data_IF_018266606468
#
_entry.id   IF_018266606468
#
_cell.length_a   1.000
_cell.length_b   1.000
_cell.length_c   1.000
_cell.angle_alpha   90.00
_cell.angle_beta   90.00
_cell.angle_gamma   90.00
#
_symmetry.space_group_name_H-M   'P 1'
#
loop_
_entity.id
_entity.type
_entity.pdbx_description
1 polymer ?
#
# COMPACT_ATOMS: atom_id res chain seq x y z
N UNK A 1 18.24 13.40 6.61
CA UNK A 1 18.92 15.10 7.43
C UNK A 1 17.94 15.29 8.98
N UNK A 2 19.00 15.19 9.73
CA UNK A 2 18.45 16.00 10.78
C UNK A 2 17.98 17.12 11.27
N UNK A 3 16.39 17.71 11.84
CA UNK A 3 16.67 19.10 11.55
C UNK A 3 17.06 19.77 12.58
N UNK A 4 17.89 21.23 12.48
CA UNK A 4 18.39 21.57 13.07
C UNK A 4 17.16 22.76 13.96
N UNK A 5 17.56 22.95 15.39
CA UNK A 5 16.15 23.77 15.74
C UNK A 5 16.18 24.87 16.15
N UNK A 6 15.89 25.75 14.74
CA UNK A 6 16.11 26.86 14.58
C UNK A 6 14.26 27.11 14.29
N UNK A 7 13.27 26.57 15.33
CA UNK A 7 12.12 27.13 15.46
C UNK A 7 11.20 27.04 14.47
N UNK A 8 11.70 26.59 13.62
CA UNK A 8 10.70 26.60 12.22
C UNK A 8 9.69 25.33 12.37
N UNK A 9 8.23 25.01 12.41
CA UNK A 9 7.68 24.15 12.75
C UNK A 9 7.95 23.35 11.31
N UNK A 10 8.29 22.66 10.90
CA UNK A 10 8.28 21.39 9.75
C UNK A 10 7.52 20.71 10.06
N UNK A 11 6.64 20.77 9.30
CA UNK A 11 5.43 19.73 9.26
C UNK A 11 5.91 18.67 7.88
N UNK A 12 6.27 17.45 8.66
CA UNK A 12 6.75 16.16 7.66
C UNK A 12 5.25 15.52 7.47
N UNK A 13 4.87 15.44 5.61
CA UNK A 13 3.73 14.98 5.65
C UNK A 13 3.99 13.69 4.69
N UNK A 14 3.08 13.12 4.69
CA UNK A 14 3.17 11.31 4.14
C UNK A 14 4.69 11.03 3.83
N UNK A 15 4.71 10.01 5.02
CA UNK A 15 6.07 9.21 4.80
C UNK A 15 6.09 8.19 3.74
N UNK A 16 5.62 7.76 3.07
CA UNK A 16 5.68 7.04 1.86
C UNK A 16 5.04 8.07 0.77
N UNK A 17 3.98 8.82 0.85
CA UNK A 17 3.36 9.33 -0.46
C UNK A 17 2.68 10.64 -0.05
N UNK A 18 2.63 11.95 -0.33
CA UNK A 18 1.93 13.19 -0.27
C UNK A 18 1.26 13.06 -1.34
N UNK A 19 0.20 13.43 -0.87
CA UNK A 19 -1.01 13.94 -2.40
C UNK A 19 -1.55 15.16 -1.84
N UNK A 20 -0.99 16.41 -2.85
CA UNK A 20 -1.67 17.50 -2.83
C UNK A 20 -3.01 17.65 -3.74
N UNK A 21 -3.25 17.30 -4.55
CA UNK A 21 -4.14 16.77 -5.94
C UNK A 21 -4.17 15.63 -6.46
N UNK A 22 -5.04 14.96 -7.16
CA UNK A 22 -4.86 13.48 -7.89
C UNK A 22 -5.50 12.25 -7.27
N UNK A 23 -4.52 10.79 -7.64
CA UNK A 23 -5.03 9.49 -7.73
C UNK A 23 -4.13 8.73 -7.00
N UNK A 24 -4.08 8.55 -6.21
CA UNK A 24 -3.27 6.65 -5.49
C UNK A 24 -4.33 5.49 -5.83
N UNK A 25 -4.36 4.71 -6.80
CA UNK A 25 -4.61 3.42 -7.34
C UNK A 25 -4.17 2.45 -7.22
N UNK A 26 -4.84 1.51 -6.80
CA UNK A 26 -4.06 -0.13 -6.77
C UNK A 26 -2.82 -0.21 -5.97
N UNK A 27 -2.38 0.32 -4.79
CA UNK A 27 -1.01 0.32 -4.60
C UNK A 27 -1.12 -0.07 -3.13
N UNK A 28 0.45 -1.01 -3.13
CA UNK A 28 0.60 -1.14 -2.02
C UNK A 28 1.57 0.12 -0.98
N UNK A 29 1.36 0.61 0.10
CA UNK A 29 2.07 1.69 0.89
C UNK A 29 2.44 0.84 2.31
N UNK A 30 3.82 0.79 2.51
CA UNK A 30 3.50 -0.59 3.63
C UNK A 30 4.99 -0.28 4.17
N UNK A 31 5.13 -0.02 5.27
CA UNK A 31 6.77 0.05 6.35
C UNK A 31 7.07 1.73 6.45
N UNK A 32 6.90 2.81 5.53
CA UNK A 32 7.03 3.89 5.75
C UNK A 32 6.81 4.80 7.32
N UNK A 33 8.19 5.23 7.90
CA UNK A 33 7.71 5.65 8.78
C UNK A 33 8.48 7.45 8.64
N UNK A 34 7.68 8.08 9.56
CA UNK A 34 8.06 9.87 9.99
C UNK A 34 8.26 10.10 10.88
N UNK A 35 9.81 9.73 11.10
CA UNK A 35 9.91 10.36 12.37
C UNK A 35 10.50 12.00 12.55
N UNK A 36 9.28 13.08 12.67
CA UNK A 36 9.29 14.23 12.76
C UNK A 36 9.21 14.84 14.30
N UNK A 37 9.08 15.63 14.45
CA UNK A 37 9.23 17.43 14.94
C UNK A 37 8.26 16.68 16.45
N UNK A 38 8.14 16.46 17.17
CA UNK A 38 7.18 16.27 18.89
C UNK A 38 6.15 17.24 19.20
N UNK A 39 6.00 17.98 17.85
CA UNK A 39 4.68 18.96 18.00
C UNK A 39 3.36 18.57 17.14
N UNK A 40 3.09 17.37 16.99
CA UNK A 40 1.83 16.79 16.48
C UNK A 40 1.26 17.37 15.70
N UNK A 41 2.04 18.32 13.98
CA UNK A 41 2.27 18.53 13.06
C UNK A 41 2.32 17.15 11.69
N UNK A 42 3.00 16.66 12.19
CA UNK A 42 3.24 15.06 11.19
C UNK A 42 1.83 14.43 11.00
N UNK A 43 1.63 14.26 9.71
CA UNK A 43 0.36 13.53 8.94
C UNK A 43 0.33 12.60 8.03
N UNK A 44 -0.45 11.07 8.41
CA UNK A 44 0.05 10.53 7.40
C UNK A 44 1.44 9.58 7.24
N UNK A 45 1.56 8.35 7.81
CA UNK A 45 2.90 7.77 8.07
C UNK A 45 3.23 6.84 6.81
N UNK A 46 2.22 6.38 6.52
CA UNK A 46 1.46 6.04 4.76
C UNK A 46 1.35 6.64 4.34
N UNK A 47 0.33 7.41 3.87
CA UNK A 47 -0.02 8.84 3.00
C UNK A 47 -1.29 10.12 3.40
N UNK A 48 -0.44 10.60 3.06
CA UNK A 48 -0.81 12.33 3.20
C UNK A 48 -1.39 12.76 2.02
N UNK A 49 -3.08 13.75 2.55
CA UNK A 49 -3.66 14.14 1.53
C UNK A 49 -3.99 15.75 2.22
N UNK A 50 -3.05 16.82 1.42
CA UNK A 50 -2.92 17.87 1.80
C UNK A 50 -3.86 19.31 1.33
N UNK A 51 -4.39 18.45 -0.36
CA UNK A 51 -5.20 19.62 -0.75
C UNK A 51 -6.68 18.87 -1.24
N UNK A 52 -7.25 19.62 -2.15
CA UNK A 52 -8.41 19.16 -3.12
C UNK A 52 -8.23 18.09 -3.76
N UNK A 53 -9.54 17.41 -3.82
CA UNK A 53 -9.41 16.42 -4.99
C UNK A 53 -8.57 15.70 -4.68
N UNK A 54 -8.35 14.63 -3.48
CA UNK A 54 -7.21 13.56 -3.05
C UNK A 54 -8.11 12.27 -3.21
N UNK A 55 -7.78 11.20 -4.23
CA UNK A 55 -8.45 10.17 -3.87
C UNK A 55 -7.48 8.81 -3.30
N UNK A 56 -7.59 8.18 -2.98
CA UNK A 56 -6.85 7.03 -2.60
C UNK A 56 -8.26 5.68 -2.89
N UNK A 57 -7.48 5.06 -3.54
CA UNK A 57 -8.55 4.08 -4.01
C UNK A 57 -8.20 2.51 -4.29
N UNK A 58 -8.66 1.60 -3.78
CA UNK A 58 -8.17 0.09 -4.01
C UNK A 58 -6.60 0.30 -3.27
N UNK A 59 -6.45 0.89 -2.46
CA UNK A 59 -5.32 0.19 -1.62
C UNK A 59 -4.51 0.18 -0.22
N UNK A 60 -3.84 -1.12 -0.53
CA UNK A 60 -3.45 -1.48 0.99
C UNK A 60 -2.23 -0.45 1.91
N UNK A 61 -2.49 0.38 2.75
CA UNK A 61 -1.84 0.98 3.35
C UNK A 61 -1.71 0.25 4.84
N UNK A 62 -0.23 -0.23 5.20
CA UNK A 62 -0.54 -1.20 6.15
C UNK A 62 1.05 -0.96 6.95
N UNK A 63 0.94 -1.04 8.28
CA UNK A 63 2.46 -1.27 8.97
C UNK A 63 3.44 0.01 8.77
N UNK A 64 2.58 1.38 8.69
CA UNK A 64 3.60 2.27 8.54
C UNK A 64 3.38 3.12 9.67
N UNK A 65 4.44 4.29 10.40
CA UNK A 65 4.36 4.52 11.39
C UNK A 65 4.61 6.30 11.50
N UNK A 66 4.03 7.18 12.23
CA UNK A 66 4.28 8.33 12.40
C UNK A 66 3.82 9.05 14.10
N UNK A 67 5.34 9.88 14.06
CA UNK A 67 5.62 10.27 15.21
C UNK A 67 3.95 11.53 15.81
N UNK A 68 3.44 12.05 14.54
CA UNK A 68 2.44 12.20 14.61
C UNK A 68 0.67 11.77 14.55
N UNK A 69 0.33 12.07 13.87
CA UNK A 69 -1.26 11.59 13.59
C UNK A 69 -1.28 11.17 12.11
N UNK A 70 -2.62 9.68 12.31
CA UNK A 70 -2.81 9.18 10.97
C UNK A 70 -1.43 8.43 10.81
N UNK A 71 -1.07 7.31 11.58
CA UNK A 71 -0.02 6.52 11.02
C UNK A 71 -0.06 5.79 9.35
N UNK A 72 -1.32 5.75 9.42
CA UNK A 72 -1.86 5.07 7.80
C UNK A 72 -2.22 6.14 7.01
N UNK A 73 -3.58 6.61 7.07
CA UNK A 73 -3.88 7.40 5.85
C UNK A 73 -4.08 8.96 6.71
N UNK A 74 -3.50 9.82 6.54
CA UNK A 74 -3.43 10.95 7.36
C UNK A 74 -3.87 12.45 6.42
N UNK A 75 -4.88 13.13 6.84
CA UNK A 75 -5.35 14.19 6.30
C UNK A 75 -5.06 15.35 6.98
N UNK A 76 -4.51 16.66 6.17
CA UNK A 76 -3.90 18.07 6.89
C UNK A 76 -4.92 18.77 6.67
N UNK A 77 -5.54 19.43 7.74
CA UNK A 77 -6.30 20.43 7.80
C UNK A 77 -5.91 21.67 7.79
N UNK A 78 -4.74 22.25 7.74
CA UNK A 78 -4.21 23.27 7.54
C UNK A 78 -4.47 24.55 7.05
N UNK A 79 -5.64 24.54 5.87
CA UNK A 79 -6.09 24.80 4.86
C UNK A 79 -7.68 24.43 4.98
N UNK A 80 -8.46 24.60 6.47
CA UNK A 80 -9.63 24.39 6.76
C UNK A 80 -11.40 24.75 4.88
N UNK A 81 -10.58 25.62 4.57
CA UNK A 81 -11.59 25.93 3.08
C UNK A 81 -11.43 25.06 2.19
N UNK A 82 -10.92 24.11 2.12
CA UNK A 82 -10.38 23.62 0.29
C UNK A 82 -10.31 22.19 0.61
N UNK A 83 -9.72 21.11 1.24
CA UNK A 83 -9.48 20.04 1.04
C UNK A 83 -10.40 19.19 0.87
N UNK A 84 -10.45 18.10 -0.31
CA UNK A 84 -11.59 17.55 -0.27
C UNK A 84 -10.63 15.88 -0.79
N UNK A 85 -10.97 14.70 -0.07
CA UNK A 85 -10.72 13.74 -0.06
C UNK A 85 -11.72 12.22 -0.05
N UNK A 86 -11.22 11.61 -0.88
CA UNK A 86 -12.20 10.41 -1.23
C UNK A 86 -11.48 9.12 -0.84
N UNK A 87 -11.91 8.18 0.09
CA UNK A 87 -11.01 6.60 0.17
C UNK A 87 -11.73 5.54 -0.14
N UNK A 88 -11.73 5.00 -0.84
CA UNK A 88 -12.71 3.71 -1.46
C UNK A 88 -11.87 2.31 -1.48
N UNK A 89 -12.54 1.51 -1.27
CA UNK A 89 -11.91 0.20 -1.59
C UNK A 89 -10.42 0.06 -0.55
N UNK A 90 -10.13 0.35 0.27
CA UNK A 90 -8.87 0.06 1.11
C UNK A 90 -9.01 -0.84 1.75
N UNK A 91 -7.45 -1.26 2.22
CA UNK A 91 -7.03 -1.64 3.38
C UNK A 91 -6.27 -0.70 4.21
N UNK A 92 -6.59 -0.23 5.56
CA UNK A 92 -6.06 0.01 6.36
C UNK A 92 -5.81 -0.35 7.61
N UNK A 93 -4.33 -1.09 8.23
CA UNK A 93 -4.05 -2.02 9.02
C UNK A 93 -2.63 -2.11 9.73
N UNK A 94 -3.01 -2.34 10.95
CA UNK A 94 -1.55 -2.32 11.47
C UNK A 94 -0.76 -1.02 11.72
N UNK A 95 -1.14 -0.09 10.93
CA UNK A 95 -0.62 1.51 11.06
C UNK A 95 -0.67 1.84 12.97
N UNK A 96 0.57 3.08 12.97
CA UNK A 96 1.02 3.25 14.27
C UNK A 96 1.53 4.85 14.55
N UNK A 97 0.58 4.66 15.28
CA UNK A 97 1.22 7.08 15.52
C UNK A 97 1.36 7.02 16.70
N UNK A 98 1.83 8.16 17.35
CA UNK A 98 2.29 8.03 18.85
C UNK A 98 1.11 8.03 19.78
N UNK A 99 0.84 7.33 20.91
CA UNK A 99 -0.33 6.78 21.35
C UNK A 99 -0.06 7.95 22.88
N UNK A 100 0.82 8.81 23.00
CA UNK A 100 0.53 9.88 24.37
C UNK A 100 -0.03 10.68 24.67
N UNK A 101 -0.59 11.07 23.49
CA UNK A 101 -1.28 12.77 23.68
C UNK A 101 -2.35 13.07 23.33
N UNK A 102 -3.55 12.08 23.17
CA UNK A 102 -4.70 12.25 22.39
C UNK A 102 -5.40 10.82 22.16
N UNK A 103 -5.12 10.05 22.67
CA UNK A 103 -5.96 9.00 23.70
C UNK A 103 -6.96 8.09 23.11
N UNK A 104 -6.85 7.85 21.64
CA UNK A 104 -7.89 6.99 21.03
C UNK A 104 -7.55 6.49 19.91
N UNK A 105 -6.99 5.35 19.65
CA UNK A 105 -6.83 4.63 18.59
C UNK A 105 -7.27 5.15 17.14
N UNK A 106 -7.05 5.77 16.61
CA UNK A 106 -7.38 6.47 15.19
C UNK A 106 -6.37 6.11 14.29
N UNK A 107 -5.08 4.95 14.33
CA UNK A 107 -3.81 5.01 13.69
C UNK A 107 -4.07 5.16 12.54
N UNK A 108 -4.99 4.05 11.72
CA UNK A 108 -5.20 3.43 10.33
C UNK A 108 -5.35 4.87 9.80
N UNK A 109 -6.71 5.30 9.70
CA UNK A 109 -7.41 7.14 9.29
C UNK A 109 -7.31 8.15 10.36
N UNK A 110 -6.72 9.01 10.23
CA UNK A 110 -7.06 10.43 10.81
C UNK A 110 -6.62 11.39 10.22
N UNK A 111 -7.58 12.31 10.87
CA UNK A 111 -7.70 13.62 10.68
C UNK A 111 -6.82 14.75 11.37
N UNK A 112 -6.05 15.49 10.83
CA UNK A 112 -4.91 16.51 11.24
C UNK A 112 -5.37 17.49 12.23
N UNK A 113 -6.46 17.32 12.98
CA UNK A 113 -6.61 18.56 13.57
C UNK A 113 -7.15 17.38 15.10
N UNK A 114 -6.52 17.67 15.84
CA UNK A 114 -6.71 17.01 17.94
C UNK A 114 -7.71 17.80 17.75
N UNK A 115 -8.63 19.10 17.77
CA UNK A 115 -9.19 19.39 18.16
C UNK A 115 -10.60 19.30 17.82
N UNK A 116 -11.13 18.47 16.92
CA UNK A 116 -11.84 17.98 16.02
C UNK A 116 -12.86 16.50 16.41
N UNK A 117 -11.87 16.06 18.01
CA UNK A 117 -12.39 14.99 18.36
C UNK A 117 -12.63 13.50 17.31
N UNK A 118 -11.67 13.78 16.29
CA UNK A 118 -11.27 12.66 15.61
C UNK A 118 -12.68 12.38 14.33
N UNK A 119 -13.66 13.50 14.36
CA UNK A 119 -14.77 13.78 13.37
C UNK A 119 -13.88 13.47 11.91
N UNK A 120 -14.67 12.99 11.11
CA UNK A 120 -14.39 12.87 9.46
C UNK A 120 -14.51 14.80 9.12
N UNK A 121 -14.10 15.40 8.06
CA UNK A 121 -14.56 16.49 7.92
C UNK A 121 -15.55 16.38 7.05
N UNK A 122 -17.03 17.01 7.17
CA UNK A 122 -17.80 16.69 5.96
C UNK A 122 -17.60 16.55 4.40
N UNK A 123 -16.06 17.10 4.34
CA UNK A 123 -15.20 16.82 2.59
C UNK A 123 -14.51 15.59 2.78
N UNK A 124 -14.27 14.69 3.06
CA UNK A 124 -13.88 13.46 3.36
C UNK A 124 -14.86 12.61 3.07
N UNK A 125 -14.66 12.22 1.95
CA UNK A 125 -16.00 10.78 1.29
C UNK A 125 -15.13 9.09 2.04
N UNK A 126 -15.51 8.56 2.48
CA UNK A 126 -15.23 7.07 3.04
C UNK A 126 -16.00 6.18 2.33
N UNK A 127 -15.87 5.64 1.65
CA UNK A 127 -16.19 4.60 0.78
C UNK A 127 -16.50 2.77 1.85
N UNK A 128 -16.46 2.06 0.46
CA UNK A 128 -15.79 0.63 1.67
C UNK A 128 -14.68 0.49 1.86
N UNK A 129 -14.29 -0.05 3.22
CA UNK A 129 -12.64 0.18 3.40
C UNK A 129 -12.88 -1.21 5.01
N UNK A 130 -11.57 -1.48 4.62
CA UNK A 130 -11.19 -2.58 6.27
C UNK A 130 -10.02 -1.77 6.71
N UNK A 131 -10.50 -1.01 8.06
CA UNK A 131 -9.82 -0.48 9.17
C UNK A 131 -10.74 -1.01 10.76
N UNK A 132 -9.68 -1.48 11.55
CA UNK A 132 -9.79 -1.75 13.00
C UNK A 132 -10.95 -0.69 13.81
N UNK A 133 -11.15 0.62 13.01
CA UNK A 133 -11.79 1.56 13.94
C UNK A 133 -13.31 1.89 13.19
N UNK A 134 -14.63 1.13 14.38
CA UNK A 134 -15.35 1.75 13.67
C UNK A 134 -16.17 3.12 13.49
N UNK A 135 -15.29 3.76 14.06
CA UNK A 135 -15.24 5.53 13.88
C UNK A 135 -15.48 6.22 12.64
N UNK A 136 -14.79 5.25 11.69
CA UNK A 136 -13.92 6.03 10.37
C UNK A 136 -15.38 5.55 9.54
N UNK A 137 -16.27 4.61 9.67
CA UNK A 137 -17.45 4.58 8.74
C UNK A 137 -18.32 3.75 9.22
N UNK A 138 -19.68 3.51 9.10
CA UNK A 138 -20.27 2.94 10.24
C UNK A 138 -20.36 1.41 9.30
N UNK A 139 -20.30 1.22 8.33
CA UNK A 139 -19.86 -0.15 7.31
C UNK A 139 -18.33 -0.55 6.88
N UNK A 140 -17.66 0.06 7.98
CA UNK A 140 -16.11 -0.18 7.70
C UNK A 140 -16.04 -1.58 8.12
N UNK A 141 -15.35 -2.20 7.61
CA UNK A 141 -15.32 -4.03 8.21
C UNK A 141 -14.22 -3.72 9.15
N UNK A 142 -14.05 -4.29 10.27
CA UNK A 142 -13.25 -4.20 11.52
C UNK A 142 -12.69 -5.38 12.06
N UNK A 143 -13.00 -6.40 11.17
CA UNK A 143 -12.36 -7.94 11.32
C UNK A 143 -10.99 -7.58 10.52
N UNK A 144 -9.68 -8.76 10.83
CA UNK A 144 -8.63 -8.73 10.20
C UNK A 144 -9.38 -9.09 8.85
N UNK A 145 -8.33 -8.28 8.25
CA UNK A 145 -8.34 -8.64 6.68
C UNK A 145 -7.70 -9.92 6.23
N UNK A 146 -7.32 -10.71 7.28
CA UNK A 146 -6.51 -12.01 7.07
C UNK A 146 -5.20 -11.90 5.45
N UNK A 147 -4.64 -11.39 5.71
CA UNK A 147 -2.94 -11.02 4.95
C UNK A 147 -2.39 -12.28 4.91
N UNK A 148 -2.11 -13.38 3.32
CA UNK A 148 -1.23 -14.47 3.79
C UNK A 148 -0.04 -14.49 4.39
N UNK A 149 1.16 -13.54 4.12
CA UNK A 149 2.32 -13.41 5.03
C UNK A 149 2.46 -11.71 4.94
N UNK A 150 2.81 -11.25 6.03
CA UNK A 150 2.45 -9.77 6.28
C UNK A 150 4.12 -9.72 6.65
N UNK A 151 5.12 -10.64 7.36
CA UNK A 151 6.28 -11.17 7.94
C UNK A 151 7.08 -10.76 6.55
N UNK A 152 6.42 -11.82 5.67
CA UNK A 152 7.39 -11.75 4.16
C UNK A 152 6.96 -11.02 3.38
N UNK A 153 6.02 -9.80 3.77
CA UNK A 153 5.86 -8.94 2.84
C UNK A 153 4.72 -9.45 1.89
N UNK A 154 3.96 -10.18 1.98
CA UNK A 154 2.85 -10.82 0.93
C UNK A 154 1.23 -10.18 1.69
N UNK A 155 1.04 -9.03 1.18
CA UNK A 155 -0.22 -8.63 1.92
C UNK A 155 -1.31 -8.63 0.67
N UNK A 156 -1.53 -10.26 0.14
CA UNK A 156 -2.85 -10.35 -0.84
C UNK A 156 -3.54 -10.85 0.08
N UNK A 157 -4.93 -10.85 0.17
CA UNK A 157 -6.03 -11.68 1.13
C UNK A 157 -5.96 -13.26 0.97
N UNK A 158 -5.55 -13.89 2.14
CA UNK A 158 -5.63 -15.79 2.07
C UNK A 158 -7.52 -15.40 2.18
N UNK A 159 -7.71 -16.83 2.12
CA UNK A 159 -9.11 -17.52 1.90
C UNK A 159 -10.10 -17.35 2.78
N UNK A 160 -11.25 -16.84 2.94
CA UNK A 160 -11.95 -16.52 3.98
C UNK A 160 -11.85 -14.86 4.26
N UNK A 161 -10.35 -14.08 3.98
CA UNK A 161 -10.64 -12.57 4.23
C UNK A 161 -12.06 -12.36 3.69
N UNK A 162 -12.46 -11.01 5.05
CA UNK A 162 -14.07 -10.32 4.83
C UNK A 162 -13.07 -9.30 3.77
N UNK A 163 -12.41 -9.31 3.49
CA UNK A 163 -11.99 -8.18 2.27
C UNK A 163 -12.62 -8.85 0.94
N UNK A 164 -12.66 -10.25 0.69
CA UNK A 164 -13.15 -10.67 -0.34
C UNK A 164 -14.40 -10.31 -1.17
N UNK A 165 -14.56 -9.54 -2.17
CA UNK A 165 -16.07 -9.12 -2.81
C UNK A 165 -16.96 -8.25 -1.98
N UNK A 166 -16.04 -7.45 -1.47
CA UNK A 166 -16.59 -6.45 -0.01
C UNK A 166 -16.47 -4.89 -0.73
N UNK A 167 -16.05 -4.77 -1.86
CA UNK A 167 -15.49 -3.36 -2.60
C UNK A 167 -17.14 -2.74 -2.78
N UNK A 168 -16.81 -1.77 -3.23
CA UNK A 168 -17.70 -0.76 -4.45
C UNK A 168 -16.80 -0.81 -5.89
N UNK A 169 -17.79 -2.10 -6.59
CA UNK A 169 -17.74 -1.44 -7.86
C UNK A 169 -17.61 0.11 -9.35
N UNK A 170 -18.42 0.64 -8.79
CA UNK A 170 -18.26 2.10 -9.01
C UNK A 170 -17.05 2.72 -8.83
N UNK A 171 -16.32 2.47 -7.89
CA UNK A 171 -15.27 3.63 -7.01
C UNK A 171 -13.74 3.05 -8.52
N UNK A 172 -14.22 1.83 -8.99
CA UNK A 172 -12.99 1.11 -9.90
C UNK A 172 -13.40 1.79 -11.41
N UNK A 173 -13.96 2.48 -12.29
CA UNK A 173 -14.55 2.94 -13.09
C UNK A 173 -12.70 3.20 -13.82
N UNK A 174 -12.94 2.44 -15.22
CA UNK A 174 -11.90 2.72 -15.47
C UNK A 174 -10.37 2.26 -15.54
N UNK A 175 -10.56 1.24 -14.35
CA UNK A 175 -9.48 0.72 -13.47
C UNK A 175 -9.54 -0.97 -13.84
N UNK A 176 -8.82 -1.62 -14.67
CA UNK A 176 -9.20 -2.80 -15.17
C UNK A 176 -8.40 -3.50 -14.47
N UNK A 177 -7.48 -3.94 -13.70
CA UNK A 177 -6.15 -4.43 -12.92
C UNK A 177 -6.11 -3.91 -12.04
N UNK A 178 -6.03 -5.30 -11.06
CA UNK A 178 -5.23 -5.03 -9.94
C UNK A 178 -4.17 -4.56 -9.88
N UNK A 179 -3.40 -4.45 -8.86
CA UNK A 179 -1.71 -4.05 -8.56
C UNK A 179 -0.71 -4.99 -9.33
N UNK A 180 -1.23 -6.39 -8.91
CA UNK A 180 -0.61 -7.71 -9.77
C UNK A 180 -0.55 -7.85 -11.21
N UNK A 181 -1.96 -6.71 -12.25
CA UNK A 181 -1.81 -6.99 -13.06
C UNK A 181 -3.17 -8.16 -13.52
N UNK A 182 -3.98 -8.64 -12.70
CA UNK A 182 -4.98 -9.41 -12.46
C UNK A 182 -6.07 -8.36 -12.71
N UNK A 183 -7.54 -9.16 -13.83
CA UNK A 183 -8.68 -8.78 -13.79
C UNK A 183 -9.10 -8.11 -11.72
N UNK A 184 -9.73 -6.55 -12.08
CA UNK A 184 -10.08 -6.42 -10.75
C UNK A 184 -10.68 -6.21 -10.45
N UNK A 185 -11.97 -7.17 -11.12
CA UNK A 185 -13.29 -7.84 -10.36
C UNK A 185 -13.01 -9.51 -10.65
N UNK A 186 -12.90 -10.23 -9.83
CA UNK A 186 -13.07 -12.08 -9.88
C UNK A 186 -13.79 -12.30 -8.88
N UNK A 187 -15.16 -12.30 -9.57
CA UNK A 187 -16.53 -13.02 -8.45
C UNK A 187 -17.86 -11.92 -8.36
N UNK A 188 -18.05 -11.90 -7.30
CA UNK A 188 -19.51 -10.90 -7.51
C UNK A 188 -19.11 -9.41 -7.36
N UNK A 189 -17.74 -8.71 -6.48
CA UNK A 189 -17.37 -7.58 -6.47
C UNK A 189 -15.97 -7.38 -6.51
N UNK A 190 -15.81 -6.17 -6.31
CA UNK A 190 -14.33 -5.85 -6.47
C UNK A 190 -13.69 -6.23 -4.60
N UNK A 191 -12.42 -6.89 -4.69
CA UNK A 191 -11.74 -6.53 -3.34
C UNK A 191 -11.31 -5.61 -2.54
N UNK A 192 -11.09 -5.82 -1.54
CA UNK A 192 -10.18 -3.94 -0.73
C UNK A 192 -9.40 -4.26 -0.71
N UNK A 193 -8.28 -3.41 -1.11
CA UNK A 193 -6.83 -3.44 -1.17
C UNK A 193 -6.65 -3.32 -2.37
N UNK A 194 -5.25 -3.96 -2.58
CA UNK A 194 -4.40 -3.55 -4.03
C UNK A 194 -4.33 -4.62 -4.93
N UNK A 195 -4.69 -5.77 -3.99
CA UNK A 195 -5.10 -7.47 -5.02
C UNK A 195 -6.37 -7.95 -4.95
N UNK A 196 -6.61 -8.24 -6.35
CA UNK A 196 -7.79 -8.70 -6.53
C UNK A 196 -7.44 -10.59 -5.81
N UNK A 197 -8.24 -11.36 -5.51
CA UNK A 197 -8.24 -12.37 -5.03
C UNK A 197 -8.68 -13.33 -6.29
N UNK A 198 -8.29 -14.30 -6.77
CA UNK A 198 -8.41 -15.16 -8.48
C UNK A 198 -8.59 -16.41 -7.59
N UNK A 199 -9.05 -17.09 -8.43
CA UNK A 199 -9.38 -18.76 -8.19
C UNK A 199 -8.22 -19.69 -8.68
N UNK A 200 -7.53 -19.08 -7.13
CA UNK A 200 -5.93 -20.35 -7.72
C UNK A 200 -5.24 -20.20 -8.59
N UNK A 201 -5.27 -19.08 -9.39
CA UNK A 201 -4.20 -18.46 -10.31
C UNK A 201 -3.82 -17.30 -10.11
N UNK A 202 -4.22 -17.08 -8.54
CA UNK A 202 -2.50 -16.25 -7.94
C UNK A 202 -1.46 -17.30 -8.43
N UNK A 203 -0.04 -16.74 -8.57
CA UNK A 203 0.83 -17.51 -8.76
C UNK A 203 1.04 -17.56 -7.19
N UNK A 204 0.40 -18.02 -6.53
CA UNK A 204 0.68 -18.76 -5.61
C UNK A 204 2.45 -19.00 -5.47
N UNK A 205 2.89 -18.82 -4.31
CA UNK A 205 4.33 -18.95 -4.26
C UNK A 205 4.81 -20.67 -5.39
N UNK A 206 5.67 -20.27 -6.47
CA UNK A 206 5.64 -21.04 -7.26
C UNK A 206 6.32 -22.32 -6.72
N UNK A 207 5.39 -23.36 -6.24
CA UNK A 207 6.35 -24.11 -5.36
C UNK A 207 7.48 -24.90 -5.82
N UNK A 208 8.97 -23.87 -6.18
CA UNK A 208 9.86 -24.28 -7.11
C UNK A 208 10.01 -26.19 -6.65
N UNK A 209 9.21 -26.88 -7.50
CA UNK A 209 9.35 -27.87 -7.17
C UNK A 209 10.73 -28.04 -7.51
N UNK A 210 11.23 -29.24 -7.03
CA UNK A 210 12.81 -29.45 -7.10
C UNK A 210 13.52 -29.84 -8.07
N UNK A 211 13.43 -29.16 -8.85
CA UNK A 211 13.45 -29.81 -10.45
C UNK A 211 15.21 -29.63 -10.33
N UNK A 212 15.94 -30.37 -11.23
CA UNK A 212 17.37 -30.19 -11.49
C UNK A 212 17.21 -28.85 -12.89
N UNK A 213 17.96 -27.67 -12.44
CA UNK A 213 18.09 -26.68 -14.10
C UNK A 213 18.75 -27.57 -15.40
N UNK A 214 17.79 -28.01 -16.43
CA UNK A 214 18.31 -28.30 -17.49
C UNK A 214 19.05 -26.84 -18.20
N UNK A 215 18.53 -25.77 -18.61
CA UNK A 215 18.84 -24.73 -18.94
C UNK A 215 19.24 -23.39 -18.75
N UNK A 216 20.05 -22.74 -18.52
CA UNK A 216 20.03 -21.38 -18.65
C UNK A 216 20.44 -20.66 -19.50
N UNK A 217 19.50 -19.22 -19.68
CA UNK A 217 19.99 -18.95 -21.01
C UNK A 217 19.70 -17.10 -20.08
N UNK A 218 20.94 -16.63 -21.21
CA UNK A 218 21.18 -14.99 -20.54
C UNK A 218 21.32 -14.06 -21.42
N UNK A 219 20.68 -12.68 -20.89
CA UNK A 219 19.84 -11.78 -21.87
C UNK A 219 20.31 -10.50 -20.87
N UNK A 220 20.67 -9.80 -22.01
CA UNK A 220 20.61 -8.08 -21.50
C UNK A 220 19.46 -7.53 -20.84
N UNK A 221 19.52 -6.65 -20.86
CA UNK A 221 18.64 -5.58 -20.37
C UNK A 221 17.47 -5.40 -21.98
N UNK A 222 18.29 -4.99 -22.84
CA UNK A 222 17.10 -5.12 -23.76
C UNK A 222 16.59 -6.19 -24.83
N UNK A 223 16.87 -7.61 -23.94
CA UNK A 223 16.26 -8.89 -24.39
C UNK A 223 17.17 -9.39 -25.45
N UNK A 224 18.54 -9.27 -26.04
CA UNK A 224 19.44 -9.69 -26.56
C UNK A 224 20.43 -11.22 -25.38
N UNK A 225 20.16 -12.42 -26.31
CA UNK A 225 20.59 -13.41 -26.09
C UNK A 225 21.99 -13.47 -26.07
N UNK A 226 22.87 -13.60 -25.09
CA UNK A 226 24.16 -13.80 -24.65
C UNK A 226 24.61 -15.18 -24.24
N UNK A 227 25.71 -15.69 -25.08
CA UNK A 227 26.16 -17.18 -24.42
C UNK A 227 26.48 -17.31 -22.78
N UNK A 228 27.21 -16.22 -22.35
CA UNK A 228 27.65 -15.88 -21.11
C UNK A 228 28.15 -14.68 -20.90
N UNK A 229 27.71 -13.70 -19.83
CA UNK A 229 28.06 -12.92 -19.14
C UNK A 229 29.41 -12.54 -19.18
N UNK A 230 30.14 -11.61 -20.01
CA UNK A 230 31.21 -11.30 -20.41
C UNK A 230 31.81 -10.05 -19.72
N UNK A 231 31.01 -9.34 -18.90
CA UNK A 231 31.06 -7.62 -18.38
C UNK A 231 30.17 -8.12 -17.59
N UNK A 232 30.93 -7.87 -16.26
CA UNK A 232 29.84 -7.49 -14.85
C UNK A 232 28.41 -6.19 -15.31
N UNK A 233 28.12 -6.96 -14.49
CA UNK A 233 26.33 -5.95 -15.26
C UNK A 233 24.92 -6.69 -14.93
N UNK A 234 23.70 -6.19 -15.19
CA UNK A 234 22.15 -6.29 -14.82
C UNK A 234 22.42 -7.32 -16.20
N UNK A 235 22.01 -8.87 -16.13
CA UNK A 235 21.26 -9.20 -16.49
C UNK A 235 20.14 -10.25 -16.50
N UNK A 236 19.17 -10.57 -17.38
CA UNK A 236 18.08 -11.32 -17.23
C UNK A 236 18.40 -13.03 -17.20
N UNK A 237 18.44 -13.47 -16.37
CA UNK A 237 18.65 -14.93 -16.18
C UNK A 237 17.17 -15.67 -16.34
N UNK A 238 17.33 -16.70 -17.60
CA UNK A 238 16.19 -17.96 -17.80
C UNK A 238 16.86 -18.95 -17.36
N UNK A 239 15.92 -19.61 -16.59
CA UNK A 239 16.06 -21.44 -15.84
C UNK A 239 15.07 -21.84 -16.63
N UNK A 240 14.87 -22.78 -17.22
CA UNK A 240 14.33 -24.26 -17.37
C UNK A 240 15.01 -24.98 -16.68
N UNK A 241 13.75 -26.04 -15.78
CA UNK A 241 13.73 -27.29 -15.28
C UNK A 241 13.90 -27.98 -16.16
N UNK A 242 13.79 -29.18 -15.14
CA UNK A 242 13.77 -30.39 -16.00
C UNK A 242 11.99 -31.27 -15.71
N UNK A 243 11.51 -30.28 -14.73
CA UNK A 243 9.80 -29.91 -15.07
C UNK A 243 8.98 -29.09 -16.06
N UNK A 244 10.07 -28.90 -16.80
CA UNK A 244 9.72 -27.87 -17.46
C UNK A 244 9.20 -26.71 -17.23
N UNK A 245 9.10 -26.17 -15.34
CA UNK A 245 9.11 -24.64 -15.11
C UNK A 245 9.93 -24.05 -16.12
N UNK A 246 10.15 -22.85 -16.16
CA UNK A 246 10.59 -21.83 -16.40
C UNK A 246 10.33 -20.70 -15.17
N UNK A 247 11.63 -20.33 -14.99
CA UNK A 247 11.96 -19.06 -14.03
C UNK A 247 13.00 -18.04 -14.83
N UNK A 248 12.63 -16.66 -14.47
CA UNK A 248 13.07 -15.77 -15.26
C UNK A 248 13.16 -14.70 -13.93
N UNK A 249 15.04 -14.32 -13.62
CA UNK A 249 15.03 -13.52 -13.07
C UNK A 249 16.01 -12.31 -13.34
N UNK A 250 15.97 -11.04 -12.73
CA UNK A 250 17.05 -9.67 -12.69
C UNK A 250 18.24 -10.56 -11.77
N UNK A 251 19.37 -10.78 -12.46
CA UNK A 251 20.43 -10.91 -11.64
C UNK A 251 22.27 -10.03 -11.89
N UNK A 252 22.70 -9.36 -11.14
CA UNK A 252 23.65 -8.87 -11.03
C UNK A 252 24.46 -9.74 -11.28
N UNK A 253 25.65 -9.62 -12.22
CA UNK A 253 26.66 -10.82 -12.87
C UNK A 253 27.86 -10.16 -12.50
N UNK A 254 29.12 -10.80 -11.71
CA UNK A 254 30.40 -9.70 -11.91
C UNK A 254 31.03 -11.14 -12.23
N UNK A 255 31.99 -10.47 -13.06
CA UNK A 255 32.75 -10.90 -13.91
C UNK A 255 34.61 -11.06 -13.34
N UNK A 256 34.59 -12.12 -13.17
CA UNK A 256 36.23 -11.78 -12.40
C UNK A 256 37.68 -11.89 -13.33
#
# INVERSE_FOLDING_TARGET
TTPTDDGDSFQSQGGGIAIKSGKLINSLVVGNSVNGSLNNQSVGGGVCCTEKDAYVINCTVAKNHVQGLGGGIGFQTTNADGMTATVANCIAWNNTCREDDYGTGNANIRFGNPQTDGKLPERVTIGAICVPEKTVSASAITSDPKFVDVAGGNYRLAEGSPCIDAGDDPAIEGYDTDLAGNARIFGTSVDLGAYEVTDGSAIDDVEIQEGEVVRTQYYTLQGVEVTYPSVSGLYIVKKTFDTKQIITEKVFITVK
#
